data_IF_723845445479
#
_entry.id   IF_723845445479
#
_cell.length_a   1.000
_cell.length_b   1.000
_cell.length_c   1.000
_cell.angle_alpha   90.00
_cell.angle_beta   90.00
_cell.angle_gamma   90.00
#
_symmetry.space_group_name_H-M   'P 1'
#
loop_
_entity.id
_entity.type
_entity.pdbx_description
1 polymer ?
#
# COMPACT_ATOMS: atom_id res chain seq x y z
N UNK A 1 18.05 3.63 -26.60
CA UNK A 1 17.94 3.85 -24.75
C UNK A 1 16.97 2.75 -24.46
N UNK A 2 17.81 2.27 -23.61
CA UNK A 2 17.79 0.99 -23.05
C UNK A 2 16.73 1.04 -21.87
N UNK A 3 15.53 1.10 -22.03
CA UNK A 3 13.91 1.18 -21.19
C UNK A 3 14.10 0.55 -20.21
N UNK A 4 14.69 1.11 -18.85
CA UNK A 4 14.63 1.07 -17.43
C UNK A 4 13.68 -0.01 -17.22
N UNK A 5 13.61 -1.08 -16.66
CA UNK A 5 13.06 -2.37 -15.97
C UNK A 5 12.35 -1.78 -14.99
N UNK A 6 11.16 -0.87 -14.83
CA UNK A 6 10.60 -0.66 -13.74
C UNK A 6 9.88 -1.82 -13.01
N UNK A 7 10.66 -2.16 -12.00
CA UNK A 7 9.98 -2.89 -11.04
C UNK A 7 9.26 -2.03 -9.98
N UNK A 8 8.45 -2.06 -10.32
CA UNK A 8 7.66 -1.68 -8.91
C UNK A 8 7.02 -2.14 -8.03
N UNK A 9 7.22 -1.71 -6.61
CA UNK A 9 6.79 -2.78 -5.69
C UNK A 9 5.65 -2.30 -5.07
N UNK A 10 4.34 -2.55 -5.04
CA UNK A 10 3.38 -1.53 -4.33
C UNK A 10 3.64 -1.94 -2.96
N UNK A 11 3.21 -0.91 -2.13
CA UNK A 11 3.40 -1.65 -1.15
C UNK A 11 1.69 -1.77 -0.21
N UNK A 12 0.54 -2.04 -1.33
CA UNK A 12 -0.64 -2.22 -0.75
C UNK A 12 -1.32 -3.00 -1.96
N UNK A 13 -2.04 -4.22 -1.60
CA UNK A 13 -2.44 -5.15 -2.26
C UNK A 13 -3.73 -4.54 -2.61
N UNK A 14 -4.21 -4.33 -4.22
CA UNK A 14 -5.83 -3.32 -3.68
C UNK A 14 -6.39 -4.29 -5.06
N UNK A 15 -7.86 -5.11 -5.19
CA UNK A 15 -8.36 -5.44 -6.22
C UNK A 15 -8.55 -4.33 -6.91
N UNK A 16 -8.86 -4.46 -8.61
CA UNK A 16 -9.06 -3.67 -9.40
C UNK A 16 -7.47 -2.33 -9.49
N UNK A 17 -6.54 -2.87 -8.91
CA UNK A 17 -5.38 -2.04 -9.12
C UNK A 17 -4.42 -1.91 -10.44
N UNK A 18 -4.36 -0.41 -10.87
CA UNK A 18 -4.57 -0.17 -12.04
C UNK A 18 -2.43 -0.67 -12.33
N UNK A 19 -2.17 -1.68 -11.65
CA UNK A 19 -0.73 -1.80 -12.59
C UNK A 19 -0.11 -2.38 -13.89
N UNK A 20 -1.40 -2.97 -14.06
CA UNK A 20 -0.74 -3.13 -15.65
C UNK A 20 -1.20 -2.01 -16.52
N UNK A 21 -1.96 -1.40 -16.15
CA UNK A 21 -1.92 -0.21 -17.12
C UNK A 21 -0.94 1.20 -16.84
N UNK A 22 -0.21 1.44 -15.91
CA UNK A 22 0.93 1.76 -15.75
C UNK A 22 1.98 2.10 -17.13
N UNK A 23 2.03 1.00 -17.67
CA UNK A 23 3.08 1.19 -18.74
C UNK A 23 2.28 2.24 -19.77
N UNK A 24 0.77 1.94 -19.92
CA UNK A 24 -0.05 2.93 -20.98
C UNK A 24 -0.40 4.18 -20.64
N UNK A 25 -0.37 4.76 -19.09
CA UNK A 25 -0.60 5.55 -18.70
C UNK A 25 0.22 6.54 -18.44
N UNK A 26 1.59 6.13 -18.38
CA UNK A 26 2.74 7.15 -18.03
C UNK A 26 3.25 7.80 -19.56
N UNK A 27 2.85 7.63 -20.36
CA UNK A 27 2.93 9.01 -21.38
C UNK A 27 2.06 10.42 -20.81
N UNK A 28 1.28 10.18 -20.08
CA UNK A 28 0.36 11.40 -19.56
C UNK A 28 0.86 11.90 -18.98
N UNK A 29 1.97 11.77 -17.59
CA UNK A 29 2.71 12.40 -16.69
C UNK A 29 3.98 12.74 -17.16
N UNK A 30 4.55 11.65 -17.88
CA UNK A 30 5.87 11.73 -18.29
C UNK A 30 6.19 12.56 -19.46
N UNK A 31 4.67 13.24 -20.20
CA UNK A 31 5.54 13.96 -21.88
C UNK A 31 4.90 15.96 -21.32
N UNK A 32 4.27 15.71 -19.91
CA UNK A 32 3.57 16.86 -19.36
C UNK A 32 4.28 17.42 -18.20
N UNK A 33 4.81 18.99 -18.49
CA UNK A 33 5.33 19.48 -16.93
C UNK A 33 4.43 19.44 -16.10
N UNK A 34 4.30 18.97 -15.22
CA UNK A 34 2.94 19.36 -14.31
C UNK A 34 3.69 19.63 -12.79
N UNK A 35 3.21 20.50 -11.56
CA UNK A 35 3.28 20.85 -10.69
C UNK A 35 2.47 20.06 -9.54
N UNK A 36 1.67 19.92 -9.59
CA UNK A 36 0.66 19.26 -8.70
C UNK A 36 0.09 17.81 -9.74
N UNK A 37 -0.14 16.95 -8.55
CA UNK A 37 -0.84 16.00 -9.16
C UNK A 37 -2.07 15.42 -8.05
N UNK A 38 -3.73 14.98 -8.38
CA UNK A 38 -3.97 14.95 -7.78
C UNK A 38 -4.49 13.61 -7.58
N UNK A 39 -4.85 12.54 -7.03
CA UNK A 39 -5.37 11.38 -6.96
C UNK A 39 -6.85 10.91 -5.83
N UNK A 40 -7.81 11.09 -6.23
CA UNK A 40 -9.08 11.41 -5.34
C UNK A 40 -9.66 9.70 -5.09
N UNK A 41 -9.45 8.77 -5.68
CA UNK A 41 -9.31 7.19 -5.37
C UNK A 41 -8.21 6.30 -5.94
N UNK A 42 -7.34 6.56 -4.83
CA UNK A 42 -6.03 6.23 -4.64
C UNK A 42 -5.62 4.34 -4.71
N UNK A 43 -7.05 3.95 -3.93
CA UNK A 43 -6.57 2.08 -3.79
C UNK A 43 -5.43 2.22 -3.49
N UNK A 44 -4.90 1.04 -4.12
CA UNK A 44 -3.24 0.75 -4.31
C UNK A 44 -2.33 1.59 -4.35
N UNK A 45 -2.91 2.66 -4.94
CA UNK A 45 -2.12 3.75 -5.53
C UNK A 45 -0.86 3.21 -6.23
N UNK A 46 -1.18 2.49 -7.45
CA UNK A 46 -0.81 2.32 -8.54
C UNK A 46 0.26 3.10 -9.23
N UNK A 47 -0.63 4.06 -9.51
CA UNK A 47 0.05 5.35 -10.46
C UNK A 47 1.18 6.60 -9.25
N UNK A 48 0.26 6.41 -8.22
CA UNK A 48 1.33 7.66 -7.10
C UNK A 48 2.68 7.05 -7.21
N UNK A 49 2.64 5.42 -6.89
CA UNK A 49 3.56 5.11 -6.76
C UNK A 49 4.73 4.60 -8.08
N UNK A 50 4.16 4.54 -9.25
CA UNK A 50 4.82 4.90 -10.19
C UNK A 50 5.51 5.81 -10.94
N UNK A 51 5.07 7.37 -10.31
CA UNK A 51 5.41 8.33 -10.80
C UNK A 51 6.55 9.22 -9.84
N UNK A 52 7.28 9.82 -10.34
CA UNK A 52 8.27 11.05 -9.88
C UNK A 52 7.08 11.80 -8.41
N UNK A 53 7.69 12.08 -7.33
CA UNK A 53 6.83 13.03 -6.84
C UNK A 53 6.97 14.87 -6.99
N UNK A 54 5.92 15.23 -7.39
CA UNK A 54 5.26 16.66 -7.36
C UNK A 54 5.86 17.86 -6.35
N UNK A 55 5.51 19.01 -6.89
CA UNK A 55 5.74 19.89 -5.69
C UNK A 55 4.37 19.74 -4.65
N UNK A 56 3.41 19.34 -5.54
CA UNK A 56 1.84 19.20 -4.50
C UNK A 56 1.73 17.97 -4.94
N UNK A 57 1.15 17.44 -4.04
CA UNK A 57 0.93 15.75 -4.34
C UNK A 57 -0.33 15.56 -3.37
N UNK A 58 -1.45 15.36 -3.67
CA UNK A 58 -3.22 15.46 -3.22
C UNK A 58 -3.25 13.59 -3.47
N UNK A 59 -3.38 12.88 -2.51
CA UNK A 59 -4.20 11.60 -2.27
C UNK A 59 -5.50 11.30 -1.95
N UNK A 60 -6.34 11.06 -1.60
CA UNK A 60 -7.68 10.67 -1.04
C UNK A 60 -7.92 9.01 -1.44
N UNK A 61 -8.65 8.66 -0.81
CA UNK A 61 -9.66 7.26 -0.73
C UNK A 61 -10.48 7.34 0.01
N UNK A 62 -11.68 6.76 -0.09
CA UNK A 62 -12.68 6.15 1.06
C UNK A 62 -12.75 5.77 2.33
N UNK A 63 -11.63 4.59 1.64
CA UNK A 63 -10.99 3.40 2.56
C UNK A 63 -10.03 4.63 4.01
N UNK A 64 -10.86 4.35 4.86
CA UNK A 64 -10.31 5.36 6.11
C UNK A 64 -9.18 4.78 6.75
N UNK A 65 -8.92 3.27 6.23
CA UNK A 65 -7.68 2.46 6.67
C UNK A 65 -6.67 2.68 5.98
N UNK A 66 -6.71 2.70 4.84
CA UNK A 66 -5.47 3.40 4.16
C UNK A 66 -5.17 4.21 4.31
N UNK A 67 -5.70 5.68 3.95
CA UNK A 67 -5.49 6.82 4.53
C UNK A 67 -5.06 6.94 5.97
N UNK A 68 -5.49 6.20 7.03
CA UNK A 68 -4.91 6.17 8.31
C UNK A 68 -3.41 5.49 7.80
N UNK A 69 -2.85 4.53 7.66
CA UNK A 69 -1.68 4.17 7.04
C UNK A 69 -0.81 4.86 6.39
N UNK A 70 -0.98 5.56 5.70
CA UNK A 70 -0.44 6.66 4.86
C UNK A 70 0.04 7.59 5.08
N UNK A 71 -0.77 8.10 6.53
CA UNK A 71 -0.86 9.74 7.07
C UNK A 71 0.35 8.97 8.46
N UNK A 72 0.07 7.71 8.90
CA UNK A 72 0.75 7.18 9.79
C UNK A 72 2.45 7.08 9.49
N UNK A 73 3.26 6.45 8.37
CA UNK A 73 3.98 6.17 7.67
C UNK A 73 4.85 7.15 7.08
N UNK A 74 3.89 8.78 6.96
CA UNK A 74 4.74 10.06 6.63
C UNK A 74 5.53 10.28 7.37
N UNK A 75 5.41 9.86 8.95
CA UNK A 75 6.59 10.32 9.28
C UNK A 75 7.58 9.07 10.24
N UNK A 76 9.04 9.46 9.80
CA UNK A 76 10.16 8.76 9.51
C UNK A 76 9.62 7.29 10.70
N UNK A 77 9.92 8.23 11.96
CA UNK A 77 9.38 7.16 13.56
C UNK A 77 8.72 6.56 13.15
N UNK A 78 7.52 6.78 13.30
CA UNK A 78 6.21 6.00 13.28
C UNK A 78 6.57 4.47 11.72
N UNK A 79 7.20 4.68 10.82
CA UNK A 79 6.98 4.20 9.83
C UNK A 79 8.24 3.00 10.06
N UNK A 80 9.76 3.00 11.28
CA UNK A 80 10.82 2.58 11.62
C UNK A 80 9.50 1.22 12.54
N UNK A 81 8.70 1.95 13.74
CA UNK A 81 7.99 1.75 14.87
C UNK A 81 7.57 0.06 14.11
N UNK A 82 6.69 0.95 12.88
CA UNK A 82 6.03 -0.39 12.04
C UNK A 82 6.95 -1.27 11.44
N UNK A 83 7.89 -1.21 11.29
CA UNK A 83 9.28 -1.69 10.00
C UNK A 83 9.26 -2.77 11.37
N UNK A 84 9.65 -2.74 12.70
CA UNK A 84 10.20 -3.30 13.49
C UNK A 84 9.27 -4.67 14.24
N UNK A 85 8.16 -4.10 13.99
CA UNK A 85 7.18 -5.43 14.32
C UNK A 85 7.03 -6.95 12.84
N UNK A 86 7.58 -6.68 12.17
CA UNK A 86 7.91 -7.65 11.21
C UNK A 86 9.33 -8.13 10.54
N UNK A 87 10.32 -7.01 11.52
CA UNK A 87 11.89 -7.65 11.77
C UNK A 87 11.64 -9.24 12.18
N UNK A 88 10.93 -9.93 13.00
CA UNK A 88 11.21 -10.96 13.73
C UNK A 88 10.32 -12.08 12.58
N UNK A 89 9.42 -11.84 12.13
CA UNK A 89 8.24 -12.39 11.20
C UNK A 89 9.46 -12.78 9.78
N UNK A 90 9.64 -13.86 9.89
CA UNK A 90 10.47 -14.52 9.23
C UNK A 90 9.45 -15.61 8.00
N UNK A 91 8.37 -15.58 8.67
CA UNK A 91 7.32 -16.18 7.42
C UNK A 91 5.70 -16.01 8.20
N UNK A 92 4.75 -15.53 7.35
CA UNK A 92 3.47 -15.45 7.21
C UNK A 92 2.96 -16.76 7.32
N UNK A 93 2.18 -17.53 8.84
CA UNK A 93 1.27 -18.95 8.44
C UNK A 93 0.08 -18.45 8.56
N UNK A 94 -1.12 -19.17 8.29
CA UNK A 94 -2.46 -19.21 8.67
C UNK A 94 -2.66 -18.92 10.10
N UNK A 95 -2.03 -19.61 11.19
CA UNK A 95 -2.49 -19.57 12.83
C UNK A 95 -1.97 -17.72 12.53
N UNK A 96 -0.86 -17.00 12.35
CA UNK A 96 -0.59 -16.02 12.54
C UNK A 96 -1.56 -14.64 12.11
N UNK A 97 -2.04 -15.59 10.80
CA UNK A 97 -3.39 -14.81 10.07
C UNK A 97 -4.23 -14.63 10.58
N UNK A 98 -4.75 -15.66 11.45
CA UNK A 98 -5.78 -15.68 12.36
C UNK A 98 -6.07 -15.00 13.87
N UNK A 99 -4.64 -15.05 14.48
CA UNK A 99 -4.10 -14.37 15.77
C UNK A 99 -4.57 -13.05 15.18
N UNK A 100 -3.45 -12.23 14.20
CA UNK A 100 -3.58 -11.15 13.36
C UNK A 100 -5.28 -10.27 13.21
N UNK A 101 -5.90 -11.00 12.44
CA UNK A 101 -7.49 -11.16 11.78
C UNK A 101 -8.05 -10.44 13.04
N UNK A 102 -8.28 -11.43 14.06
CA UNK A 102 -8.94 -11.47 15.25
C UNK A 102 -8.37 -10.37 16.82
N UNK A 103 -7.42 -10.16 16.60
CA UNK A 103 -6.74 -8.70 17.08
C UNK A 103 -7.71 -7.99 16.98
N UNK A 104 -7.55 -7.15 18.45
CA UNK A 104 -8.78 -5.78 18.73
C UNK A 104 -7.67 -4.64 18.77
N UNK A 105 -7.24 -4.01 17.88
CA UNK A 105 -6.56 -2.86 18.27
C UNK A 105 -6.41 -1.66 19.03
N UNK A 106 -5.55 -1.65 20.05
CA UNK A 106 -6.02 -0.66 20.91
C UNK A 106 -5.44 0.85 20.72
N UNK A 107 -3.78 0.59 20.08
CA UNK A 107 -3.34 1.79 19.60
C UNK A 107 -2.63 1.96 17.91
N UNK A 108 -2.94 3.51 17.57
CA UNK A 108 -2.46 3.68 16.01
C UNK A 108 -1.83 2.42 15.65
N UNK A 109 -1.19 2.02 16.25
CA UNK A 109 0.29 1.68 15.56
C UNK A 109 -0.27 -0.17 15.49
N UNK A 110 -0.79 -0.92 15.81
CA UNK A 110 -1.55 -2.08 16.30
C UNK A 110 -2.60 -1.94 15.28
N UNK A 111 -3.41 -0.66 14.86
CA UNK A 111 -4.64 -0.53 13.60
C UNK A 111 -3.52 -0.59 12.78
N UNK A 112 -2.43 -0.10 12.27
CA UNK A 112 -1.94 0.14 11.24
C UNK A 112 -1.01 -1.23 10.66
N UNK A 113 -0.98 -2.10 11.94
CA UNK A 113 0.01 -2.85 11.44
C UNK A 113 -0.85 -3.94 11.19
N UNK A 114 -2.01 -4.17 11.68
CA UNK A 114 -3.03 -4.89 11.23
C UNK A 114 -3.84 -4.94 9.98
N UNK A 115 -4.08 -3.68 9.81
CA UNK A 115 -4.49 -3.65 8.17
C UNK A 115 -3.44 -3.72 7.44
N UNK A 116 -2.12 -3.61 7.67
CA UNK A 116 -1.45 -3.57 6.32
C UNK A 116 -0.78 -5.53 6.38
N UNK A 117 -1.01 -6.00 7.84
CA UNK A 117 -0.42 -7.71 7.71
C UNK A 117 -1.96 -8.34 6.83
N UNK A 118 -3.35 -7.78 7.40
CA UNK A 118 -4.20 -8.57 6.54
C UNK A 118 -4.47 -8.42 4.91
N UNK A 119 -3.85 -6.76 4.77
CA UNK A 119 -3.59 -6.56 3.45
C UNK A 119 -3.07 -7.34 2.53
N UNK A 120 -1.64 -7.46 3.37
CA UNK A 120 -0.20 -8.30 2.38
C UNK A 120 -0.74 -10.12 2.57
N UNK A 121 -1.27 -10.51 3.00
CA UNK A 121 -1.51 -11.59 3.39
C UNK A 121 -3.08 -12.51 3.06
N UNK A 122 -4.10 -11.50 3.19
CA UNK A 122 -5.15 -11.94 2.30
C UNK A 122 -5.23 -11.89 0.81
N UNK A 123 -6.23 -13.05 0.33
CA UNK A 123 -6.61 -12.89 -1.46
C UNK A 123 -6.77 -11.98 -1.96
N UNK A 124 -5.82 -11.50 -2.73
CA UNK A 124 -5.67 -10.58 -3.73
C UNK A 124 -6.07 -9.05 -2.71
N UNK A 125 -5.39 -8.98 -1.55
CA UNK A 125 -5.71 -7.78 -0.80
C UNK A 125 -7.26 -7.57 -0.14
N UNK A 126 -7.85 -8.37 -0.39
CA UNK A 126 -9.41 -8.29 0.33
C UNK A 126 -9.43 -7.90 1.61
N UNK A 127 -9.86 -6.61 1.89
CA UNK A 127 -10.20 -6.31 3.54
C UNK A 127 -11.87 -6.26 4.04
N UNK A 128 -12.66 -6.74 3.50
CA UNK A 128 -13.89 -7.28 3.26
C UNK A 128 -13.90 -8.89 3.40
N UNK A 129 -14.61 -9.00 4.26
CA UNK A 129 -14.29 -10.56 4.59
C UNK A 129 -12.99 -11.09 4.36
N UNK A 130 -11.72 -11.10 4.82
CA UNK A 130 -10.76 -11.61 4.10
C UNK A 130 -10.32 -12.83 4.45
N UNK A 131 -9.61 -13.43 3.66
CA UNK A 131 -9.50 -14.82 3.76
C UNK A 131 -8.17 -15.15 2.91
N UNK A 132 -7.23 -16.27 4.14
CA UNK A 132 -5.65 -16.38 3.87
C UNK A 132 -5.64 -16.74 2.51
N UNK A 133 -4.55 -15.74 1.80
CA UNK A 133 -4.58 -15.99 0.15
C UNK A 133 -2.53 -16.04 0.75
N UNK A 134 -1.87 -16.01 1.34
CA UNK A 134 -0.20 -15.73 1.64
C UNK A 134 -0.06 -16.45 0.31
N UNK A 135 1.52 -16.52 -0.32
CA UNK A 135 1.79 -17.26 -1.01
C UNK A 135 2.96 -17.09 -0.90
N UNK A 136 4.32 -17.16 -0.39
CA UNK A 136 5.43 -17.01 -0.37
C UNK A 136 6.19 -16.61 -1.51
#
# INVERSE_FOLDING_TARGET
>A
MIGRKISITLPFRYPGGKYYAIKKLRIFWESVFHDEYREPFLGGGSIFWAKDLVQHNWINDIDEDLIRILKFIKTRSNLEDLLNLFVNEKESTRKKYQEIRDLIPETELEKVYKYYYINRTSYSGKMISPSWGYRP
#
